data_IF_984706881131
#
_entry.id   IF_984706881131
#
_cell.length_a   1.000
_cell.length_b   1.000
_cell.length_c   1.000
_cell.angle_alpha   90.00
_cell.angle_beta   90.00
_cell.angle_gamma   90.00
#
_symmetry.space_group_name_H-M   'P 1'
#
loop_
_entity.id
_entity.type
_entity.pdbx_description
1 polymer ?
#
# COMPACT_ATOMS: atom_id res chain seq x y z
N UNK A 1 -85.57 3.03 37.31
CA UNK A 1 -84.00 3.34 35.98
C UNK A 1 -84.30 1.69 35.19
N UNK A 2 -84.49 2.03 34.20
CA UNK A 2 -84.41 0.98 33.37
C UNK A 2 -82.88 0.48 33.04
N UNK A 3 -82.71 -0.92 34.11
CA UNK A 3 -81.32 -1.30 34.04
C UNK A 3 -80.22 -1.63 32.86
N UNK A 4 -80.84 -1.81 31.44
CA UNK A 4 -80.15 -1.99 30.54
C UNK A 4 -79.67 -0.40 30.51
N UNK A 5 -79.64 1.08 30.60
CA UNK A 5 -79.49 1.99 30.39
C UNK A 5 -78.68 2.28 31.07
N UNK A 6 -78.17 1.63 32.58
CA UNK A 6 -77.12 2.00 33.60
C UNK A 6 -75.86 1.09 33.10
N UNK A 7 -75.73 0.06 32.48
CA UNK A 7 -74.94 -0.67 31.95
C UNK A 7 -73.97 -0.12 30.95
N UNK A 8 -74.97 0.53 29.66
CA UNK A 8 -74.72 1.44 28.21
C UNK A 8 -73.66 2.66 28.93
N UNK A 9 -74.54 3.19 29.73
CA UNK A 9 -73.49 4.60 30.90
C UNK A 9 -72.24 4.06 31.90
N UNK A 10 -72.03 2.61 31.94
CA UNK A 10 -70.86 2.22 32.38
C UNK A 10 -69.87 1.57 31.49
N UNK A 11 -70.40 0.97 30.29
CA UNK A 11 -69.56 0.60 28.92
C UNK A 11 -69.05 1.17 28.60
N UNK A 12 -69.41 2.78 27.76
CA UNK A 12 -69.33 3.47 27.02
C UNK A 12 -67.88 4.20 27.39
N UNK A 13 -67.55 4.59 28.84
CA UNK A 13 -66.35 5.07 29.38
C UNK A 13 -65.23 4.39 29.37
N UNK A 14 -65.59 2.67 29.63
CA UNK A 14 -64.39 1.84 29.48
C UNK A 14 -64.01 1.61 27.88
N UNK A 15 -64.94 1.87 26.88
CA UNK A 15 -64.87 1.55 25.62
C UNK A 15 -63.60 2.76 25.12
N UNK A 16 -64.33 3.88 25.32
CA UNK A 16 -63.82 5.40 25.44
C UNK A 16 -61.83 5.02 25.58
N UNK A 17 -62.12 4.96 26.63
CA UNK A 17 -60.75 4.75 27.42
C UNK A 17 -60.17 3.70 26.23
N UNK A 18 -60.00 2.44 25.92
CA UNK A 18 -59.77 1.33 25.23
C UNK A 18 -59.25 2.23 24.24
N UNK A 19 -60.18 2.88 23.69
CA UNK A 19 -60.37 4.12 22.42
C UNK A 19 -58.67 4.87 22.46
N UNK A 20 -58.58 4.85 23.48
CA UNK A 20 -57.53 6.31 24.13
C UNK A 20 -56.14 5.72 23.74
N UNK A 21 -56.20 4.14 24.63
CA UNK A 21 -54.96 3.69 24.98
C UNK A 21 -54.70 2.95 23.43
N UNK A 22 -55.55 2.60 22.88
CA UNK A 22 -55.12 2.24 21.02
C UNK A 22 -55.20 3.34 20.31
N UNK A 23 -55.04 4.54 20.46
CA UNK A 23 -54.80 5.66 19.60
C UNK A 23 -53.28 5.81 19.83
N UNK A 24 -53.07 5.88 21.08
CA UNK A 24 -51.85 5.89 22.04
C UNK A 24 -50.69 5.25 21.15
N UNK A 25 -51.20 4.12 21.18
CA UNK A 25 -50.13 2.53 20.94
C UNK A 25 -49.91 2.63 19.45
N UNK A 26 -50.93 3.30 18.72
CA UNK A 26 -50.87 3.39 17.43
C UNK A 26 -49.77 5.04 16.78
N UNK A 27 -49.98 5.77 17.63
CA UNK A 27 -49.17 6.90 17.75
C UNK A 27 -47.67 6.54 17.86
N UNK A 28 -47.31 5.96 18.94
CA UNK A 28 -45.92 5.23 19.48
C UNK A 28 -45.56 4.27 18.36
N UNK A 29 -46.05 3.40 17.96
CA UNK A 29 -45.43 2.85 16.96
C UNK A 29 -45.00 3.45 15.64
N UNK A 30 -45.82 4.45 14.99
CA UNK A 30 -45.23 5.32 13.77
C UNK A 30 -44.15 5.97 14.67
N UNK A 31 -44.23 6.61 15.43
CA UNK A 31 -42.90 7.35 16.03
C UNK A 31 -41.46 6.28 15.42
N UNK A 32 -42.03 5.09 16.53
CA UNK A 32 -40.57 3.73 16.48
C UNK A 32 -40.23 3.85 14.91
N UNK A 33 -40.94 3.33 14.16
CA UNK A 33 -41.13 3.24 12.90
C UNK A 33 -40.33 3.90 11.62
N UNK A 34 -40.73 5.06 12.42
CA UNK A 34 -39.79 6.31 11.27
C UNK A 34 -38.19 6.51 11.78
N UNK A 35 -38.20 6.25 13.55
CA UNK A 35 -37.14 6.57 13.92
C UNK A 35 -35.90 5.34 13.28
N UNK A 36 -36.09 4.09 13.29
CA UNK A 36 -36.15 2.78 12.58
C UNK A 36 -35.28 3.00 11.35
N UNK A 37 -36.50 3.70 10.66
CA UNK A 37 -36.23 3.62 8.98
C UNK A 37 -35.00 4.84 9.14
N UNK A 38 -35.02 6.02 9.75
CA UNK A 38 -34.28 6.99 9.98
C UNK A 38 -32.70 6.66 10.18
N UNK A 39 -32.89 5.69 11.43
CA UNK A 39 -31.15 5.00 11.54
C UNK A 39 -31.04 3.75 10.49
N UNK A 40 -31.81 3.02 10.36
CA UNK A 40 -31.67 2.54 8.55
C UNK A 40 -30.83 3.28 7.70
N UNK A 41 -31.44 4.50 7.48
CA UNK A 41 -31.31 4.85 6.16
C UNK A 41 -29.68 5.92 6.49
N UNK A 42 -29.63 6.16 7.61
CA UNK A 42 -27.83 7.17 8.55
C UNK A 42 -26.97 5.70 8.77
N UNK A 43 -27.01 4.43 8.31
CA UNK A 43 -26.31 3.43 8.69
C UNK A 43 -25.63 3.19 7.40
N UNK A 44 -27.05 3.17 6.33
CA UNK A 44 -26.68 2.91 4.92
C UNK A 44 -26.26 4.13 4.16
N UNK A 45 -25.98 5.58 4.55
CA UNK A 45 -25.31 6.68 4.26
C UNK A 45 -24.23 6.77 4.87
N UNK A 46 -23.77 6.33 6.02
CA UNK A 46 -22.38 6.11 6.19
C UNK A 46 -21.58 4.73 5.62
N UNK A 47 -22.24 3.69 5.15
CA UNK A 47 -21.46 2.38 3.98
C UNK A 47 -21.10 3.58 3.06
N UNK A 48 -22.43 4.06 2.21
CA UNK A 48 -22.03 5.16 0.69
C UNK A 48 -20.74 5.85 0.92
N UNK A 49 -20.14 6.67 2.15
CA UNK A 49 -19.22 7.53 2.48
C UNK A 49 -18.25 6.69 2.33
N UNK A 50 -18.26 5.22 3.07
CA UNK A 50 -17.03 4.38 3.11
C UNK A 50 -16.45 4.31 2.02
N UNK A 51 -18.07 3.42 0.99
CA UNK A 51 -17.57 2.85 -0.31
C UNK A 51 -16.59 4.36 -1.38
N UNK A 52 -17.74 5.60 -1.09
CA UNK A 52 -16.52 6.57 -1.82
C UNK A 52 -15.50 6.96 -1.45
N UNK A 53 -14.66 6.74 0.47
CA UNK A 53 -13.23 7.01 0.56
C UNK A 53 -12.63 5.71 0.03
N UNK A 54 -13.22 4.79 0.03
CA UNK A 54 -12.04 3.08 -0.77
C UNK A 54 -12.19 3.45 -1.89
N UNK A 55 -13.12 3.95 -2.88
CA UNK A 55 -12.83 4.58 -4.03
C UNK A 55 -11.82 5.79 -4.50
N UNK A 56 -11.78 6.59 -2.52
CA UNK A 56 -11.01 7.94 -3.19
C UNK A 56 -9.20 7.21 -3.16
N UNK A 57 -9.39 6.38 -2.28
CA UNK A 57 -7.85 5.78 -1.90
C UNK A 57 -7.75 5.40 -3.47
N UNK A 58 -8.25 4.29 -3.91
CA UNK A 58 -8.00 3.57 -5.12
C UNK A 58 -7.50 4.69 -6.56
N UNK A 59 -8.29 5.97 -6.56
CA UNK A 59 -8.05 6.68 -7.44
C UNK A 59 -6.52 7.35 -7.34
N UNK A 60 -6.92 7.72 -5.99
CA UNK A 60 -5.51 8.52 -5.42
C UNK A 60 -4.36 7.79 -5.34
N UNK A 61 -4.20 6.69 -5.90
CA UNK A 61 -3.30 5.73 -5.94
C UNK A 61 -3.00 5.92 -7.43
N UNK A 62 -4.04 6.09 -8.58
CA UNK A 62 -3.10 5.98 -9.92
C UNK A 62 -2.80 7.42 -10.22
N UNK A 63 -3.89 8.59 -9.26
CA UNK A 63 -3.87 10.05 -9.82
C UNK A 63 -3.85 11.00 -8.43
N UNK A 64 -2.51 11.10 -7.73
CA UNK A 64 -2.21 11.56 -6.59
C UNK A 64 -2.75 13.11 -6.93
N UNK A 65 -2.07 13.59 -8.26
CA UNK A 65 -2.21 15.22 -8.66
C UNK A 65 -3.26 16.01 -8.08
N UNK A 66 -3.97 15.64 -9.96
CA UNK A 66 -4.70 15.62 -10.40
C UNK A 66 -6.30 15.71 -10.03
N UNK A 67 -6.28 14.28 -9.68
CA UNK A 67 -7.93 14.16 -8.74
C UNK A 67 -8.60 14.93 -8.06
N UNK A 68 -9.68 15.06 -8.65
CA UNK A 68 -10.35 16.33 -7.93
C UNK A 68 -11.79 16.19 -7.02
N UNK A 69 -11.99 14.74 -6.89
CA UNK A 69 -13.18 13.97 -6.88
C UNK A 69 -13.96 13.38 -7.87
N UNK A 70 -15.38 13.36 -6.64
CA UNK A 70 -16.59 13.43 -7.83
C UNK A 70 -17.51 13.36 -6.63
N UNK A 71 -18.84 13.92 -7.38
CA UNK A 71 -20.00 14.46 -7.09
C UNK A 71 -21.26 13.39 -8.02
N UNK A 72 -22.28 13.44 -6.89
CA UNK A 72 -23.80 12.74 -7.27
C UNK A 72 -23.51 11.56 -7.71
N UNK A 73 -22.09 10.53 -7.02
CA UNK A 73 -22.65 9.11 -8.04
C UNK A 73 -23.92 8.62 -7.78
N UNK A 74 -24.72 7.94 -8.37
CA UNK A 74 -26.18 7.48 -8.29
C UNK A 74 -25.99 5.82 -8.31
N UNK A 75 -26.30 5.10 -7.09
CA UNK A 75 -26.24 3.35 -7.54
C UNK A 75 -27.09 3.14 -7.71
N UNK A 76 -28.69 4.19 -8.41
CA UNK A 76 -29.24 3.66 -8.90
C UNK A 76 -30.88 3.89 -7.76
N UNK A 77 -31.76 3.20 -8.59
CA UNK A 77 -33.30 3.27 -7.33
C UNK A 77 -33.51 2.69 -6.12
N UNK A 78 -33.69 3.68 -5.52
CA UNK A 78 -32.98 4.00 -3.94
C UNK A 78 -31.87 3.42 -3.59
N UNK A 79 -30.89 2.95 -4.59
CA UNK A 79 -29.62 3.18 -3.73
C UNK A 79 -29.03 3.84 -2.84
N UNK A 80 -28.80 5.53 -3.04
CA UNK A 80 -28.80 6.68 -2.73
C UNK A 80 -27.34 6.74 -3.75
N UNK A 81 -26.89 8.30 -3.30
CA UNK A 81 -25.91 8.72 -3.88
C UNK A 81 -24.26 8.91 -3.24
N UNK A 82 -23.54 9.11 -3.45
CA UNK A 82 -22.20 9.57 -2.49
C UNK A 82 -21.44 10.47 -3.28
N UNK A 83 -20.95 11.88 -2.53
CA UNK A 83 -20.04 12.67 -2.72
C UNK A 83 -18.66 12.78 -2.49
N UNK A 84 -17.36 12.53 -3.31
CA UNK A 84 -16.04 13.00 -2.81
C UNK A 84 -16.18 14.27 -2.90
N UNK A 85 -15.14 14.59 -1.95
CA UNK A 85 -14.58 16.61 -2.06
C UNK A 85 -13.05 15.82 -1.54
N UNK A 86 -12.01 16.54 -2.42
CA UNK A 86 -10.51 16.45 -2.05
C UNK A 86 -10.15 17.66 -1.72
N UNK A 87 -8.88 17.89 -0.25
CA UNK A 87 -8.40 18.80 -0.33
C UNK A 87 -7.01 18.95 -1.10
N UNK A 88 -6.34 20.06 -1.12
CA UNK A 88 -5.11 20.45 -2.06
C UNK A 88 -4.06 19.59 -1.28
N UNK A 89 -3.11 19.06 -2.08
CA UNK A 89 -2.24 18.41 -1.27
C UNK A 89 -1.15 19.32 -0.63
N UNK A 90 -0.85 18.83 1.09
CA UNK A 90 -0.22 19.53 2.23
C UNK A 90 0.74 18.56 1.99
N UNK A 91 2.21 19.47 2.26
CA UNK A 91 3.02 18.85 2.68
C UNK A 91 3.43 18.68 3.96
N UNK A 92 3.96 17.53 4.64
CA UNK A 92 4.04 16.98 5.79
C UNK A 92 5.76 17.28 6.27
N UNK A 93 6.13 16.59 5.34
CA UNK A 93 7.53 16.74 5.07
C UNK A 93 8.56 16.55 3.87
N UNK A 94 9.68 16.91 3.67
CA UNK A 94 10.08 16.45 2.21
C UNK A 94 9.91 15.24 1.69
N UNK A 95 9.25 14.34 2.40
CA UNK A 95 9.50 12.39 1.34
C UNK A 95 7.62 12.64 1.65
N UNK A 96 7.11 13.13 2.07
CA UNK A 96 5.34 12.72 2.37
C UNK A 96 4.30 14.11 2.19
N UNK A 97 3.90 13.63 1.55
CA UNK A 97 2.53 14.93 1.02
C UNK A 97 0.96 14.08 1.68
N UNK A 98 -0.04 14.94 2.28
CA UNK A 98 -1.04 14.49 2.61
C UNK A 98 -2.19 14.94 2.33
N UNK A 99 -3.22 14.42 1.33
CA UNK A 99 -4.55 15.04 1.26
C UNK A 99 -5.66 14.32 2.55
N UNK A 100 -7.10 15.67 2.41
CA UNK A 100 -7.80 15.21 3.07
C UNK A 100 -8.62 14.38 2.42
N UNK A 101 -9.55 13.52 2.14
CA UNK A 101 -10.67 13.47 1.46
C UNK A 101 -11.96 13.37 2.67
N UNK A 102 -13.00 13.76 2.04
CA UNK A 102 -13.76 13.94 2.58
C UNK A 102 -15.15 13.39 1.80
N UNK A 103 -15.87 11.84 1.34
CA UNK A 103 -16.87 11.03 1.24
C UNK A 103 -18.16 11.59 2.29
N UNK A 104 -19.37 11.78 1.28
CA UNK A 104 -20.25 11.40 1.79
C UNK A 104 -21.81 11.26 1.07
N UNK A 105 -22.05 10.39 1.64
CA UNK A 105 -23.38 9.52 1.34
C UNK A 105 -24.58 10.30 1.89
N UNK A 106 -25.53 10.27 0.74
CA UNK A 106 -26.89 10.35 0.98
C UNK A 106 -27.74 9.48 0.62
N UNK A 107 -28.96 9.08 1.55
CA UNK A 107 -29.73 8.78 0.59
C UNK A 107 -31.02 9.69 1.21
N UNK A 108 -31.60 9.77 -0.38
CA UNK A 108 -32.62 10.17 -0.60
C UNK A 108 -33.59 9.89 0.12
N UNK A 109 -34.54 10.26 1.42
CA UNK A 109 -35.51 9.39 1.43
C UNK A 109 -37.09 10.17 1.12
N UNK A 110 -37.64 9.78 0.55
CA UNK A 110 -39.24 9.99 0.34
C UNK A 110 -39.90 11.02 1.32
N UNK A 111 -40.72 11.68 0.73
CA UNK A 111 -41.35 12.84 1.11
C UNK A 111 -41.81 13.21 2.24
N UNK A 112 -41.29 12.30 4.07
CA UNK A 112 -41.35 12.73 4.54
C UNK A 112 -40.56 12.92 5.82
N UNK A 113 -39.05 12.29 5.48
CA UNK A 113 -37.47 12.06 6.55
C UNK A 113 -37.03 13.14 6.31
N UNK A 114 -36.98 13.70 5.07
CA UNK A 114 -35.74 14.35 4.53
C UNK A 114 -34.54 13.69 4.00
N UNK A 115 -33.30 14.39 3.28
CA UNK A 115 -32.60 13.63 3.03
C UNK A 115 -31.72 13.73 3.50
N UNK A 116 -31.01 11.97 4.15
CA UNK A 116 -30.27 12.08 5.09
C UNK A 116 -28.85 11.52 4.53
N UNK A 117 -27.94 12.67 4.91
CA UNK A 117 -26.50 12.23 4.74
C UNK A 117 -25.28 11.56 5.92
N UNK A 118 -24.14 11.45 5.36
CA UNK A 118 -23.58 11.28 6.61
C UNK A 118 -21.80 11.26 5.71
N UNK A 119 -21.01 12.30 6.47
CA UNK A 119 -19.43 12.64 5.76
C UNK A 119 -18.40 11.60 6.60
N UNK A 120 -17.48 11.16 6.16
CA UNK A 120 -16.34 10.81 6.61
C UNK A 120 -15.10 11.17 5.82
N UNK A 121 -14.60 12.26 6.79
CA UNK A 121 -12.86 12.33 6.77
C UNK A 121 -11.85 11.62 6.75
N UNK A 122 -10.95 11.64 5.85
CA UNK A 122 -9.80 10.47 5.97
C UNK A 122 -8.69 11.05 5.68
N UNK A 123 -7.77 11.16 5.73
CA UNK A 123 -5.71 11.44 5.82
C UNK A 123 -5.50 10.65 5.13
N UNK A 124 -5.32 10.83 3.69
CA UNK A 124 -4.46 9.67 2.50
C UNK A 124 -2.91 10.58 2.80
N UNK A 125 -1.87 9.61 3.01
CA UNK A 125 -0.68 10.40 3.25
C UNK A 125 -0.14 9.40 1.36
N UNK A 126 0.77 10.25 1.06
CA UNK A 126 1.73 9.60 0.69
C UNK A 126 3.05 10.00 0.41
N UNK A 127 4.20 8.49 0.79
CA UNK A 127 5.33 8.90 1.25
C UNK A 127 5.99 8.41 0.39
N UNK A 128 7.29 9.25 -0.21
CA UNK A 128 8.41 7.88 -1.07
C UNK A 128 9.43 7.40 -0.62
N UNK A 129 9.43 6.75 -1.25
CA UNK A 129 10.43 5.24 -0.82
C UNK A 129 11.72 5.93 -0.26
N UNK A 130 12.13 5.73 0.81
CA UNK A 130 13.31 6.33 1.71
C UNK A 130 14.55 5.65 0.78
N UNK A 131 15.17 7.38 0.23
CA UNK A 131 16.45 6.95 -0.12
C UNK A 131 17.54 6.74 0.60
N UNK A 132 17.87 5.34 1.00
CA UNK A 132 19.36 4.40 1.77
C UNK A 132 19.51 3.53 0.87
N UNK A 133 20.95 2.92 1.33
CA UNK A 133 21.48 1.39 1.19
C UNK A 133 20.21 0.87 1.22
N UNK A 134 19.70 0.79 2.34
CA UNK A 134 18.89 -0.95 2.93
C UNK A 134 17.78 0.18 3.23
N UNK A 135 16.21 -0.43 2.84
CA UNK A 135 15.37 -0.24 4.18
C UNK A 135 14.81 -1.77 3.96
N UNK A 136 14.51 -2.11 4.98
CA UNK A 136 12.84 -3.16 5.17
C UNK A 136 12.71 -3.55 6.43
N UNK A 137 11.25 -4.16 6.95
CA UNK A 137 10.90 -4.22 8.06
C UNK A 137 11.99 -4.66 9.37
N UNK A 138 12.73 -5.78 8.83
CA UNK A 138 13.81 -6.21 9.42
C UNK A 138 15.34 -6.45 8.85
N UNK A 139 16.12 -5.85 9.72
CA UNK A 139 17.60 -5.50 9.14
C UNK A 139 18.71 -6.49 9.82
N UNK A 140 18.76 -7.43 9.41
CA UNK A 140 20.40 -8.49 10.48
C UNK A 140 21.61 -8.15 9.31
N UNK A 141 22.51 -7.87 10.27
CA UNK A 141 23.97 -7.91 9.34
C UNK A 141 24.74 -8.89 10.02
N UNK A 142 24.93 -10.08 9.73
CA UNK A 142 25.48 -11.10 10.13
C UNK A 142 27.12 -11.11 9.78
N UNK A 143 28.19 -11.17 10.22
CA UNK A 143 29.47 -10.95 9.80
C UNK A 143 30.43 -9.79 9.34
N UNK A 144 31.89 -9.92 9.82
CA UNK A 144 32.73 -9.02 9.85
C UNK A 144 33.32 -8.62 8.34
N UNK A 145 32.27 -8.96 7.49
CA UNK A 145 32.63 -8.83 6.37
C UNK A 145 32.01 -8.08 5.50
N UNK A 146 30.89 -7.62 5.78
CA UNK A 146 29.63 -7.17 5.53
C UNK A 146 30.17 -5.56 5.87
N UNK A 147 29.65 -4.66 4.55
CA UNK A 147 29.85 -3.62 4.43
C UNK A 147 28.49 -2.57 3.83
N UNK A 148 28.16 -1.99 4.69
CA UNK A 148 27.31 -0.72 3.92
C UNK A 148 27.42 0.68 4.02
N UNK A 149 27.22 1.24 2.91
CA UNK A 149 28.02 2.71 2.21
C UNK A 149 26.46 3.07 2.48
N UNK A 150 25.71 4.08 3.53
CA UNK A 150 24.73 5.06 2.96
C UNK A 150 24.12 4.36 4.47
N UNK A 151 22.34 5.28 4.62
CA UNK A 151 21.73 4.82 5.58
C UNK A 151 21.20 3.77 5.55
N UNK A 152 20.42 2.70 6.45
CA UNK A 152 19.67 2.02 6.83
C UNK A 152 18.23 2.21 7.83
N UNK A 153 17.01 1.90 6.99
CA UNK A 153 16.07 2.43 7.49
C UNK A 153 14.85 1.18 7.76
N UNK A 154 14.49 1.17 8.89
CA UNK A 154 13.81 -0.17 9.36
C UNK A 154 12.79 0.09 10.24
N UNK A 155 11.76 -0.60 10.39
CA UNK A 155 10.49 -0.31 10.91
C UNK A 155 10.61 -1.36 12.14
N UNK A 156 10.86 -2.53 12.40
CA UNK A 156 10.71 -3.23 13.32
C UNK A 156 11.93 -3.52 13.95
N UNK A 157 12.64 -4.31 13.89
CA UNK A 157 14.07 -4.65 14.39
C UNK A 157 15.41 -4.67 13.05
N UNK A 158 16.54 -4.06 13.79
CA UNK A 158 17.94 -3.51 13.83
C UNK A 158 18.91 -4.81 14.28
N UNK A 159 19.68 -5.86 13.61
CA UNK A 159 20.40 -6.54 14.26
C UNK A 159 21.53 -7.01 13.79
N UNK A 160 23.25 -6.70 14.58
CA UNK A 160 24.15 -6.49 14.36
C UNK A 160 24.64 -8.05 14.75
N UNK A 161 25.45 -9.06 14.44
CA UNK A 161 26.62 -9.88 14.65
C UNK A 161 27.74 -10.11 13.95
N UNK A 162 28.76 -9.83 14.98
CA UNK A 162 29.08 -9.89 16.48
C UNK A 162 28.64 -7.85 16.45
N UNK A 163 27.84 -7.85 17.48
CA UNK A 163 27.36 -6.60 18.08
C UNK A 163 28.49 -5.87 17.84
N UNK A 164 28.08 -4.43 17.31
CA UNK A 164 28.61 -3.01 17.51
C UNK A 164 28.87 -2.47 15.86
N UNK A 165 29.08 -3.06 15.08
CA UNK A 165 29.30 -2.25 13.43
C UNK A 165 28.26 -1.16 13.38
N UNK A 166 29.18 0.16 13.16
CA UNK A 166 28.79 1.27 12.90
C UNK A 166 28.09 1.82 12.02
N UNK A 167 26.83 1.18 11.70
CA UNK A 167 26.24 1.43 10.39
C UNK A 167 24.97 2.76 10.69
N UNK A 168 25.02 3.49 9.99
CA UNK A 168 23.72 5.05 9.89
C UNK A 168 22.66 3.85 10.12
N UNK A 169 21.95 4.39 10.96
CA UNK A 169 20.47 3.41 11.08
C UNK A 169 19.64 4.58 11.39
N UNK A 170 18.06 4.52 11.16
CA UNK A 170 16.93 5.45 10.98
C UNK A 170 15.57 4.01 11.53
N UNK A 171 14.73 4.16 12.80
CA UNK A 171 13.62 3.43 12.74
C UNK A 171 13.05 4.23 12.28
N UNK A 172 11.95 3.96 11.28
CA UNK A 172 10.31 4.49 10.52
C UNK A 172 9.83 3.45 11.01
N UNK A 173 8.45 3.86 11.97
CA UNK A 173 7.47 2.92 12.38
C UNK A 173 6.53 3.30 11.21
N UNK A 174 6.56 4.40 10.21
CA UNK A 174 5.54 4.39 9.26
C UNK A 174 5.91 3.31 7.98
N UNK A 175 6.97 2.94 7.95
CA UNK A 175 7.00 1.99 7.30
C UNK A 175 5.98 0.23 7.30
N UNK A 176 5.51 0.69 7.93
CA UNK A 176 4.03 -0.76 8.48
C UNK A 176 3.63 -1.57 7.23
N UNK A 177 3.48 -0.43 6.33
CA UNK A 177 2.45 -0.73 5.39
C UNK A 177 4.22 -0.65 3.52
N UNK A 178 4.28 -1.60 3.96
CA UNK A 178 5.62 -1.77 3.00
C UNK A 178 5.22 -1.54 1.32
N UNK A 179 5.70 -0.26 0.61
CA UNK A 179 5.36 0.72 -0.23
C UNK A 179 5.44 -0.65 -1.77
N UNK A 180 4.20 -0.40 -2.37
CA UNK A 180 4.44 -1.05 -3.53
C UNK A 180 4.12 -0.40 -4.76
N UNK A 181 5.69 0.04 -5.45
CA UNK A 181 5.07 0.40 -6.74
C UNK A 181 4.10 0.33 -7.64
N UNK A 182 3.86 0.91 -8.82
CA UNK A 182 2.75 0.11 -10.10
C UNK A 182 3.65 -0.72 -10.63
N UNK A 183 3.53 -2.00 -10.08
CA UNK A 183 3.91 -3.56 -10.92
C UNK A 183 3.44 -3.40 -12.43
N UNK A 184 2.35 -2.60 -12.78
CA UNK A 184 1.72 -2.66 -13.88
C UNK A 184 2.91 -1.90 -15.33
N UNK A 185 3.17 -0.88 -14.63
CA UNK A 185 3.79 -0.42 -15.29
C UNK A 185 5.03 -0.11 -15.53
N UNK A 186 5.92 -1.04 -13.99
CA UNK A 186 7.19 -1.65 -14.43
C UNK A 186 7.01 -2.98 -15.11
N UNK A 187 6.24 -3.71 -15.37
CA UNK A 187 6.28 -4.51 -16.02
C UNK A 187 5.80 -4.19 -17.90
N UNK A 188 5.19 -3.26 -17.65
CA UNK A 188 5.12 -2.80 -19.24
C UNK A 188 6.19 -1.94 -20.08
N UNK A 189 6.75 -1.22 -18.42
CA UNK A 189 8.51 -0.60 -19.22
C UNK A 189 9.29 -1.67 -19.50
N UNK A 190 9.72 -3.02 -18.70
CA UNK A 190 10.16 -4.17 -18.91
C UNK A 190 10.40 -4.55 -20.27
N UNK A 191 8.85 -4.43 -20.50
CA UNK A 191 8.39 -5.48 -21.99
C UNK A 191 9.07 -4.64 -23.21
N UNK A 192 8.80 -3.29 -23.05
CA UNK A 192 9.00 -2.11 -23.84
C UNK A 192 10.79 -2.01 -24.00
N UNK A 193 11.49 -2.31 -22.81
CA UNK A 193 12.51 -2.53 -23.12
C UNK A 193 13.70 -3.56 -23.72
N UNK A 194 14.13 -3.11 -25.13
CA UNK A 194 14.03 -4.81 -25.89
C UNK A 194 15.80 -4.75 -25.71
N UNK A 195 16.41 -5.60 -25.29
CA UNK A 195 18.02 -5.30 -25.37
C UNK A 195 18.24 -5.57 -27.11
N UNK A 196 19.51 -5.34 -26.91
CA UNK A 196 19.90 -5.97 -28.50
C UNK A 196 19.98 -7.28 -29.09
N UNK A 197 20.14 -8.33 -28.31
CA UNK A 197 19.87 -9.49 -28.12
C UNK A 197 18.55 -10.14 -28.82
N UNK A 198 17.58 -8.85 -28.79
CA UNK A 198 15.83 -8.98 -29.02
C UNK A 198 14.79 -9.40 -28.14
N UNK A 199 15.36 -9.88 -26.87
CA UNK A 199 14.70 -10.51 -25.83
C UNK A 199 14.40 -9.33 -25.24
N UNK A 200 13.35 -8.57 -24.05
CA UNK A 200 12.83 -7.85 -23.52
C UNK A 200 13.47 -8.23 -21.74
N UNK A 201 13.77 -6.95 -21.09
CA UNK A 201 13.57 -7.22 -19.47
C UNK A 201 13.01 -7.94 -18.50
N UNK A 202 11.36 -8.77 -18.96
CA UNK A 202 10.64 -9.38 -17.99
C UNK A 202 11.05 -10.96 -18.10
N UNK A 203 10.92 -11.61 -16.99
CA UNK A 203 11.13 -12.64 -16.52
C UNK A 203 10.33 -13.57 -15.93
N UNK A 204 9.41 -14.47 -16.70
CA UNK A 204 8.50 -15.56 -15.69
C UNK A 204 9.36 -16.04 -14.82
N UNK A 205 8.14 -16.95 -14.02
CA UNK A 205 8.88 -17.90 -13.31
C UNK A 205 9.24 -18.96 -13.89
N UNK A 206 9.30 -19.53 -15.07
CA UNK A 206 9.60 -20.37 -15.86
C UNK A 206 11.06 -20.15 -16.34
N UNK A 207 11.61 -18.79 -16.25
CA UNK A 207 12.69 -18.34 -16.96
C UNK A 207 13.67 -18.41 -16.05
N UNK A 208 13.06 -18.07 -14.63
CA UNK A 208 13.91 -17.98 -13.41
C UNK A 208 14.18 -19.56 -12.56
N UNK A 209 13.51 -20.72 -13.64
CA UNK A 209 13.92 -22.02 -12.92
C UNK A 209 14.88 -22.52 -13.25
N UNK A 210 15.57 -23.47 -12.81
CA UNK A 210 16.05 -24.35 -13.26
C UNK A 210 15.75 -25.47 -14.59
N UNK A 211 16.70 -25.16 -15.81
CA UNK A 211 18.42 -24.64 -15.78
C UNK A 211 18.17 -23.54 -16.58
N UNK A 212 17.18 -22.71 -16.45
CA UNK A 212 17.43 -21.15 -17.38
C UNK A 212 18.67 -20.55 -16.19
N UNK A 213 19.60 -19.83 -16.83
CA UNK A 213 20.13 -18.71 -17.05
C UNK A 213 19.92 -17.40 -17.54
N UNK A 214 19.41 -17.31 -17.21
CA UNK A 214 18.50 -15.75 -17.36
C UNK A 214 19.91 -14.37 -17.85
N UNK A 215 19.21 -13.81 -18.92
CA UNK A 215 20.91 -12.90 -18.91
C UNK A 215 20.25 -11.47 -18.47
N UNK A 216 20.94 -10.71 -17.94
CA UNK A 216 20.24 -9.46 -17.19
C UNK A 216 21.44 -8.53 -18.12
N UNK A 217 20.57 -7.28 -18.25
CA UNK A 217 21.70 -6.15 -18.65
C UNK A 217 22.84 -5.96 -17.13
N UNK A 218 23.68 -5.71 -18.61
CA UNK A 218 25.28 -5.09 -17.04
C UNK A 218 25.19 -3.63 -17.00
N UNK A 219 24.49 -2.88 -17.18
CA UNK A 219 24.04 -1.08 -17.19
C UNK A 219 22.60 -0.64 -16.50
N UNK A 220 23.16 -0.04 -15.37
CA UNK A 220 22.08 0.68 -14.80
C UNK A 220 21.36 1.01 -15.98
N UNK A 221 21.79 2.07 -16.88
CA UNK A 221 20.65 2.76 -17.95
C UNK A 221 20.71 1.75 -19.14
N UNK A 222 19.36 2.26 -19.40
CA UNK A 222 19.17 1.19 -20.60
C UNK A 222 18.89 2.90 -22.02
N UNK A 223 18.68 3.54 -21.46
CA UNK A 223 19.12 4.94 -22.22
C UNK A 223 19.72 6.12 -21.04
N UNK A 224 21.58 6.41 -20.82
CA UNK A 224 21.89 7.11 -20.30
C UNK A 224 21.71 8.59 -20.53
N UNK A 225 21.79 8.67 -21.85
CA UNK A 225 21.46 10.21 -22.11
C UNK A 225 19.84 10.50 -21.94
N UNK A 226 18.93 9.68 -21.91
CA UNK A 226 17.67 10.29 -21.45
C UNK A 226 17.39 10.28 -19.89
N UNK A 227 18.34 9.30 -18.88
CA UNK A 227 18.32 9.06 -17.89
C UNK A 227 16.91 7.93 -17.21
N UNK A 228 17.29 7.19 -18.24
CA UNK A 228 15.98 6.21 -18.22
C UNK A 228 16.85 4.61 -18.05
N UNK A 229 16.77 4.38 -16.77
CA UNK A 229 17.07 2.79 -16.41
C UNK A 229 16.51 1.45 -17.00
N UNK A 230 17.25 0.36 -16.83
CA UNK A 230 17.04 -0.53 -17.14
C UNK A 230 16.09 -1.18 -15.92
N UNK A 231 14.41 -1.48 -16.53
CA UNK A 231 13.52 -2.01 -15.62
C UNK A 231 13.65 -3.43 -15.49
N UNK A 232 14.27 -4.30 -14.90
CA UNK A 232 13.97 -5.99 -14.89
C UNK A 232 13.27 -6.07 -14.01
N UNK A 233 12.05 -6.92 -14.47
CA UNK A 233 10.56 -7.47 -14.18
C UNK A 233 10.91 -8.97 -13.49
N UNK A 234 10.78 -9.41 -12.72
CA UNK A 234 10.97 -11.17 -12.22
C UNK A 234 9.65 -11.38 -11.46
N UNK A 235 8.78 -11.89 -11.88
CA UNK A 235 7.31 -12.47 -11.53
C UNK A 235 7.81 -13.88 -10.39
N UNK A 236 9.21 -14.20 -10.21
CA UNK A 236 9.46 -15.24 -9.05
C UNK A 236 10.52 -14.33 -8.09
N UNK A 237 11.34 -15.43 -7.52
CA UNK A 237 13.03 -15.54 -6.89
C UNK A 237 14.00 -15.61 -7.93
N UNK A 238 14.74 -14.10 -7.23
CA UNK A 238 16.20 -14.09 -7.80
C UNK A 238 17.11 -14.71 -7.45
N UNK A 239 17.66 -15.26 -7.84
CA UNK A 239 19.13 -16.14 -7.21
C UNK A 239 20.20 -15.56 -7.70
N UNK A 240 21.01 -15.45 -6.65
CA UNK A 240 22.17 -14.75 -7.36
C UNK A 240 23.16 -15.53 -7.12
N UNK A 241 23.47 -16.87 -7.23
CA UNK A 241 24.22 -17.80 -6.87
C UNK A 241 25.84 -17.75 -7.64
N UNK A 242 27.11 -18.41 -7.05
CA UNK A 242 28.11 -18.26 -7.87
C UNK A 242 28.38 -16.99 -8.25
N UNK A 243 29.37 -17.32 -9.61
CA UNK A 243 30.04 -15.60 -10.24
C UNK A 243 28.41 -15.03 -10.53
N UNK A 244 28.17 -14.29 -10.50
CA UNK A 244 27.39 -13.67 -11.61
C UNK A 244 27.44 -12.56 -12.37
N UNK A 245 28.13 -12.08 -12.44
CA UNK A 245 29.33 -11.42 -13.04
C UNK A 245 29.09 -9.65 -12.96
N UNK A 246 28.90 -8.77 -13.70
CA UNK A 246 28.28 -7.50 -13.59
C UNK A 246 26.53 -7.47 -13.92
N UNK A 247 25.95 -7.38 -13.28
CA UNK A 247 24.49 -7.22 -13.93
C UNK A 247 24.00 -6.01 -13.06
N UNK A 248 22.96 -5.24 -14.17
CA UNK A 248 22.63 -3.74 -13.98
C UNK A 248 21.17 -3.38 -13.98
N UNK A 249 20.46 -2.53 -13.56
CA UNK A 249 19.28 -1.81 -13.69
C UNK A 249 18.44 -2.00 -12.38
N UNK A 250 17.16 -1.59 -12.65
CA UNK A 250 16.28 -1.82 -11.60
C UNK A 250 15.13 -2.76 -11.37
N UNK A 251 16.00 -3.79 -10.58
CA UNK A 251 15.36 -5.62 -10.50
C UNK A 251 13.59 -5.10 -9.93
N UNK A 252 12.89 -5.44 -9.82
CA UNK A 252 11.47 -5.23 -9.05
C UNK A 252 11.30 -6.87 -9.38
N UNK A 253 11.65 -7.34 -8.11
CA UNK A 253 11.34 -8.80 -7.38
C UNK A 253 10.04 -9.53 -7.01
N UNK A 254 9.30 -9.94 -7.36
CA UNK A 254 7.73 -10.18 -6.54
C UNK A 254 7.80 -11.56 -6.22
N UNK A 255 9.21 -11.92 -6.00
CA UNK A 255 9.60 -13.33 -4.59
C UNK A 255 10.58 -12.82 -3.88
N UNK A 256 11.48 -13.87 -3.20
CA UNK A 256 12.32 -13.40 -2.49
C UNK A 256 13.69 -13.13 -3.53
N UNK A 257 14.99 -12.28 -2.87
CA UNK A 257 16.18 -12.58 -3.04
C UNK A 257 16.83 -13.12 -2.61
N UNK A 258 17.85 -14.40 -3.22
CA UNK A 258 18.47 -14.57 -2.26
C UNK A 258 19.44 -15.62 -3.24
N UNK A 259 20.78 -15.55 -2.05
CA UNK A 259 22.08 -16.73 -2.77
C UNK A 259 21.53 -18.03 -2.40
N UNK A 260 22.30 -19.04 -1.85
CA UNK A 260 22.07 -19.99 -1.02
C UNK A 260 22.47 -20.05 0.24
N UNK A 261 21.90 -19.65 1.15
CA UNK A 261 21.39 -18.83 3.02
C UNK A 261 21.89 -20.41 3.34
N UNK A 262 21.90 -21.68 3.19
CA UNK A 262 21.85 -22.62 4.13
C UNK A 262 23.76 -22.64 3.87
N UNK A 263 24.35 -22.65 2.80
CA UNK A 263 25.70 -22.76 2.43
C UNK A 263 26.78 -22.38 2.92
N UNK A 264 26.55 -22.01 4.16
CA UNK A 264 27.77 -20.87 4.56
C UNK A 264 29.42 -21.22 4.68
N UNK A 265 29.86 -22.42 4.34
CA UNK A 265 31.14 -23.18 4.11
C UNK A 265 31.53 -23.31 2.89
N UNK A 266 30.74 -23.20 1.95
CA UNK A 266 31.19 -22.96 0.03
C UNK A 266 31.18 -21.78 -0.24
N UNK A 267 32.13 -21.27 -0.62
CA UNK A 267 32.30 -20.24 -1.04
C UNK A 267 32.30 -19.87 -2.57
N UNK A 268 32.19 -21.44 -3.22
CA UNK A 268 31.91 -20.94 -4.66
C UNK A 268 30.69 -20.60 -5.11
N UNK A 269 29.75 -21.56 -3.83
CA UNK A 269 28.20 -21.44 -4.36
C UNK A 269 27.75 -20.09 -3.63
N UNK A 270 28.42 -19.27 -2.83
CA UNK A 270 27.47 -18.45 -2.24
C UNK A 270 27.97 -17.00 -3.62
N UNK A 271 27.42 -15.92 -3.67
CA UNK A 271 27.29 -14.99 -4.57
C UNK A 271 28.60 -14.42 -4.91
N UNK A 272 29.17 -13.79 -5.93
CA UNK A 272 30.19 -13.19 -6.47
C UNK A 272 29.87 -12.53 -7.69
N UNK A 273 30.19 -11.24 -7.26
CA UNK A 273 29.86 -10.26 -8.56
C UNK A 273 29.07 -8.83 -8.26
N UNK A 274 28.89 -8.03 -9.06
CA UNK A 274 27.98 -6.31 -8.57
C UNK A 274 26.74 -6.55 -9.39
N UNK A 275 26.11 -6.01 -8.53
CA UNK A 275 24.94 -5.59 -9.13
C UNK A 275 25.01 -3.60 -9.05
N UNK A 276 25.13 -3.11 -10.37
CA UNK A 276 24.83 -1.46 -10.35
C UNK A 276 23.17 -1.17 -10.98
N UNK A 277 23.01 -0.93 -9.84
CA UNK A 277 21.59 -0.65 -9.50
C UNK A 277 20.80 -1.04 -8.24
N UNK A 278 19.71 -1.11 -8.24
CA UNK A 278 18.84 -0.82 -7.09
C UNK A 278 18.11 -2.34 -7.07
N UNK A 279 17.29 -2.55 -5.99
CA UNK A 279 16.31 -3.80 -5.75
C UNK A 279 15.73 -3.83 -5.03
N UNK A 280 14.35 -4.01 -5.43
CA UNK A 280 12.89 -4.01 -4.72
C UNK A 280 12.62 -5.18 -5.33
N UNK A 281 12.25 -5.71 -3.58
CA UNK A 281 11.90 -7.39 -3.62
C UNK A 281 10.57 -7.09 -2.33
N UNK A 282 9.68 -7.84 -3.18
CA UNK A 282 7.98 -8.42 -1.94
C UNK A 282 8.55 -9.05 -1.43
N UNK A 283 9.44 -9.94 -1.61
CA UNK A 283 9.42 -10.71 -0.21
C UNK A 283 10.61 -10.70 0.06
N UNK A 284 11.81 -11.62 1.26
CA UNK A 284 13.33 -11.25 1.92
C UNK A 284 14.25 -10.77 1.00
N UNK A 285 15.15 -10.38 1.45
CA UNK A 285 16.79 -10.33 0.74
C UNK A 285 17.25 -11.00 1.90
N UNK A 286 17.90 -12.36 1.56
CA UNK A 286 19.03 -12.98 2.33
C UNK A 286 19.96 -13.22 1.35
N UNK A 287 21.44 -12.19 1.33
CA UNK A 287 22.65 -12.59 0.79
C UNK A 287 23.55 -13.10 1.78
N UNK A 288 24.28 -14.12 1.03
CA UNK A 288 25.39 -14.70 1.53
C UNK A 288 26.73 -14.55 0.61
N UNK A 289 27.35 -13.67 0.58
CA UNK A 289 28.10 -13.23 -0.23
C UNK A 289 29.82 -14.01 0.09
N UNK A 290 30.40 -14.08 -0.94
CA UNK A 290 31.10 -15.20 -1.20
C UNK A 290 32.75 -14.49 -0.88
N UNK A 291 33.87 -15.54 -1.20
CA UNK A 291 35.03 -15.32 -0.90
C UNK A 291 35.36 -13.86 -1.76
N UNK A 292 34.91 -13.11 -3.02
CA UNK A 292 35.50 -11.94 -3.73
C UNK A 292 34.29 -11.12 -3.68
N UNK A 293 33.62 -11.11 -2.74
CA UNK A 293 31.91 -10.10 -2.16
C UNK A 293 31.28 -9.82 -3.31
N UNK A 294 29.62 -10.05 -2.99
CA UNK A 294 28.92 -9.47 -3.36
C UNK A 294 28.83 -8.15 -3.58
N UNK A 295 28.81 -7.17 -4.46
CA UNK A 295 28.51 -5.82 -4.14
C UNK A 295 27.07 -5.34 -5.38
N UNK A 296 26.52 -4.47 -4.30
CA UNK A 296 25.28 -4.11 -4.69
C UNK A 296 25.42 -2.14 -4.73
N UNK A 297 25.55 -1.83 -5.99
CA UNK A 297 26.11 -0.06 -5.76
C UNK A 297 24.74 0.64 -6.53
N UNK A 298 23.82 0.46 -5.40
CA UNK A 298 22.26 1.10 -5.45
C UNK A 298 21.80 1.17 -4.00
N UNK A 299 20.36 0.92 -4.06
CA UNK A 299 20.06 0.82 -2.59
C UNK A 299 19.39 -0.88 -2.97
N UNK A 300 18.92 -1.36 -1.45
CA UNK A 300 17.57 -2.47 -1.41
C UNK A 300 16.58 -2.19 -0.66
N UNK A 301 15.40 -2.33 -1.25
CA UNK A 301 14.23 -2.20 -0.73
C UNK A 301 13.11 -3.95 -0.34
N UNK A 302 13.44 -4.05 0.88
CA UNK A 302 12.86 -5.38 1.26
C UNK A 302 11.53 -5.67 1.91
N UNK A 303 10.47 -6.28 1.05
CA UNK A 303 9.27 -6.43 1.53
C UNK A 303 9.06 -6.87 3.06
N UNK A 304 10.03 -7.74 3.34
CA UNK A 304 9.58 -8.44 4.60
C UNK A 304 11.25 -8.30 5.95
N UNK A 305 12.08 -9.08 5.01
CA UNK A 305 13.66 -8.56 5.83
C UNK A 305 14.72 -8.87 5.02
N UNK A 306 15.77 -8.01 5.37
CA UNK A 306 16.99 -7.78 4.91
C UNK A 306 17.75 -8.29 5.66
N UNK A 307 18.73 -9.69 5.14
CA UNK A 307 19.83 -10.30 5.84
C UNK A 307 21.05 -10.02 5.08
N UNK A 308 22.19 -9.79 5.59
CA UNK A 308 22.94 -10.08 4.81
C UNK A 308 24.32 -10.78 5.85
N UNK A 309 25.14 -11.62 5.04
CA UNK A 309 25.62 -12.53 5.82
C UNK A 309 27.07 -12.50 4.67
N UNK A 310 28.16 -13.38 5.15
CA UNK A 310 29.38 -13.24 4.51
C UNK A 310 30.42 -12.13 3.83
N UNK A 311 30.96 -11.84 3.28
CA UNK A 311 31.57 -10.63 2.65
C UNK A 311 30.45 -9.85 1.51
N UNK A 312 30.09 -9.02 1.82
CA UNK A 312 28.87 -8.46 1.20
C UNK A 312 29.47 -6.77 1.08
N UNK A 313 29.15 -5.94 0.08
CA UNK A 313 28.93 -4.62 0.35
C UNK A 313 27.73 -4.23 -0.39
N UNK A 314 27.28 -3.38 0.08
CA UNK A 314 26.04 -2.68 -0.20
C UNK A 314 26.50 -0.85 -0.33
N UNK A 315 26.31 -0.27 -1.33
CA UNK A 315 26.89 0.94 -1.30
C UNK A 315 25.65 1.52 -1.75
N UNK A 316 25.44 2.86 -1.28
CA UNK A 316 24.20 3.89 -1.64
C UNK A 316 24.89 4.91 -2.82
N UNK A 317 23.63 4.24 -4.05
CA UNK A 317 24.15 5.48 -5.04
C UNK A 317 22.76 6.21 -4.93
N UNK A 318 22.66 7.51 -4.80
CA UNK A 318 21.84 8.09 -4.53
C UNK A 318 21.14 8.62 -6.03
N UNK A 319 22.16 9.14 -6.96
CA UNK A 319 21.56 9.21 -8.45
C UNK A 319 20.35 8.41 -8.64
N UNK A 320 20.64 6.77 -8.65
CA UNK A 320 20.06 6.33 -8.68
C UNK A 320 18.48 6.02 -8.30
N UNK A 321 18.71 5.67 -6.82
CA UNK A 321 17.63 6.12 -6.26
C UNK A 321 16.81 7.19 -6.39
N UNK A 322 17.50 8.60 -6.92
CA UNK A 322 16.52 9.88 -6.74
C UNK A 322 15.63 9.21 -8.42
N UNK A 323 16.49 9.19 -9.45
CA UNK A 323 15.97 8.96 -10.68
C UNK A 323 14.79 7.87 -10.66
N UNK A 324 14.86 6.82 -9.83
CA UNK A 324 14.05 5.73 -9.53
C UNK A 324 12.71 6.49 -9.18
N UNK A 325 12.71 7.28 -7.94
CA UNK A 325 11.65 7.53 -7.24
C UNK A 325 11.13 9.12 -8.47
N UNK A 326 11.93 9.62 -8.35
CA UNK A 326 11.53 10.89 -9.88
C UNK A 326 10.70 10.15 -11.22
N UNK A 327 11.30 9.30 -12.04
CA UNK A 327 10.33 8.42 -13.12
C UNK A 327 9.75 7.29 -12.97
N UNK A 328 9.34 6.36 -11.66
CA UNK A 328 8.93 5.92 -11.58
C UNK A 328 7.78 5.84 -10.70
N UNK A 329 8.01 6.98 -10.03
CA UNK A 329 7.18 7.34 -8.70
C UNK A 329 6.76 6.36 -7.80
N UNK A 330 7.37 5.68 -6.88
CA UNK A 330 7.52 5.08 -6.48
C UNK A 330 7.40 5.67 -5.06
N UNK A 331 5.81 5.21 -4.65
CA UNK A 331 5.24 6.03 -3.39
C UNK A 331 4.42 4.91 -2.40
N UNK A 332 4.28 5.10 -1.47
CA UNK A 332 3.38 4.44 -0.62
C UNK A 332 2.23 5.00 -0.17
N UNK A 333 0.53 4.39 -0.18
CA UNK A 333 0.04 5.22 0.00
C UNK A 333 -1.19 4.81 1.52
N UNK A 334 -0.98 5.98 2.15
CA UNK A 334 -1.87 5.29 3.55
C UNK A 334 -2.51 6.20 4.49
N UNK A 335 -3.53 5.50 4.78
CA UNK A 335 -4.36 5.84 5.60
C UNK A 335 -3.77 6.34 7.04
N UNK A 336 -3.65 8.16 7.45
CA UNK A 336 -3.42 7.92 8.57
C UNK A 336 -4.29 8.41 9.84
N UNK A 337 -5.58 8.83 9.27
CA UNK A 337 -6.69 9.23 10.54
C UNK A 337 -8.07 9.38 9.39
N UNK A 338 -9.00 9.02 10.19
CA UNK A 338 -10.39 8.92 10.06
C UNK A 338 -11.54 9.52 10.80
N UNK A 339 -11.98 9.98 10.73
CA UNK A 339 -13.49 10.79 11.40
C UNK A 339 -14.41 10.43 10.78
N UNK A 340 -15.73 10.95 11.96
CA UNK A 340 -16.98 11.01 11.26
C UNK A 340 -17.40 12.48 11.12
N UNK A 341 -17.43 12.99 10.48
CA UNK A 341 -17.77 14.36 10.55
C UNK A 341 -19.83 14.84 10.67
N UNK A 342 -20.20 15.43 11.59
CA UNK A 342 -21.32 15.71 11.74
C UNK A 342 -22.28 15.99 11.42
#
# INVERSE_FOLDING_TARGET
MRKDGFILLLVLPLVLLMCMVAGYFFIYQRREVYNVQRQMASIKAFWLADAGVSRAIYELKNDYTDWSGITGVSLGAGGGEYSISIGGPVAVDLTTTSRYVVSTGTIPSGLTIGDISRSIEVSIIKKQLPISSISAPDVTINGSGVTVVGDIVYSDSFTTNPPGGDYPHTQDDSMDSWPQPDFALLESVARSQVQPGGEDNYFSNEELGPPASPTFPTSYWYDEVQRIPNVVYLEGNLTLNGNIGTIGGFFIVRGDVATDPENTGDTSINGVGSVDGCIYTTGAFNINGGADSLNINGGVWAGQKAVLRGTAEIRENEEYLQNIVETFGVYYISTNQWRELP
#
